data_IF_478140761146
#
_entry.id   IF_478140761146
#
_cell.length_a   1.000
_cell.length_b   1.000
_cell.length_c   1.000
_cell.angle_alpha   90.00
_cell.angle_beta   90.00
_cell.angle_gamma   90.00
#
_symmetry.space_group_name_H-M   'P 1'
#
loop_
_entity.id
_entity.type
_entity.pdbx_description
1 polymer ?
#
# COMPACT_ATOMS: atom_id res chain seq x y z
N UNK A 1 -61.98 -22.80 9.36
CA UNK A 1 -61.99 -24.05 7.77
C UNK A 1 -60.59 -23.09 7.42
N UNK A 2 -59.85 -22.82 7.11
CA UNK A 2 -58.72 -22.05 6.29
C UNK A 2 -59.39 -23.07 4.92
N UNK A 3 -59.91 -22.35 3.79
CA UNK A 3 -60.11 -23.24 2.63
C UNK A 3 -58.33 -23.56 1.98
N UNK A 4 -58.32 -24.58 1.19
CA UNK A 4 -57.39 -25.29 0.89
C UNK A 4 -56.41 -24.27 0.03
N UNK A 5 -57.09 -23.21 -0.81
CA UNK A 5 -56.24 -22.36 -1.66
C UNK A 5 -55.31 -21.44 -0.62
N UNK A 6 -55.75 -20.87 0.74
CA UNK A 6 -54.95 -20.50 1.37
C UNK A 6 -53.83 -20.74 1.71
N UNK A 7 -53.67 -22.14 2.34
CA UNK A 7 -52.86 -22.74 2.91
C UNK A 7 -51.82 -22.94 1.67
N UNK A 8 -52.05 -22.96 0.45
CA UNK A 8 -51.14 -23.23 -0.41
C UNK A 8 -50.20 -21.87 -0.88
N UNK A 9 -50.99 -20.56 -0.48
CA UNK A 9 -50.74 -19.14 -0.26
C UNK A 9 -49.24 -19.15 0.66
N UNK A 10 -49.85 -19.49 1.94
CA UNK A 10 -48.91 -19.45 2.91
C UNK A 10 -48.09 -20.46 3.38
N UNK A 11 -47.98 -21.75 2.37
CA UNK A 11 -46.89 -22.70 1.70
C UNK A 11 -45.70 -21.89 1.22
N UNK A 12 -45.95 -21.28 0.03
CA UNK A 12 -45.25 -20.82 -0.78
C UNK A 12 -44.94 -19.24 -0.59
N UNK A 13 -45.68 -18.32 0.67
CA UNK A 13 -44.59 -17.21 1.29
C UNK A 13 -44.12 -17.84 2.34
N UNK A 14 -43.92 -19.00 3.09
CA UNK A 14 -42.76 -19.53 3.69
C UNK A 14 -41.87 -20.15 3.18
N UNK A 15 -42.03 -20.41 1.78
CA UNK A 15 -40.38 -20.98 1.21
C UNK A 15 -39.80 -19.75 0.28
N UNK A 16 -40.57 -18.69 0.25
CA UNK A 16 -39.58 -17.23 0.33
C UNK A 16 -38.68 -16.91 0.98
N UNK A 17 -39.08 -17.16 2.59
CA UNK A 17 -38.38 -16.71 3.30
C UNK A 17 -37.17 -17.26 3.53
N UNK A 18 -37.19 -18.48 3.05
CA UNK A 18 -35.62 -19.53 3.00
C UNK A 18 -34.66 -19.21 1.95
N UNK A 19 -34.79 -17.85 1.00
CA UNK A 19 -34.00 -17.82 0.18
C UNK A 19 -33.40 -16.17 0.26
N UNK A 20 -33.72 -15.67 1.60
CA UNK A 20 -33.28 -14.44 2.75
C UNK A 20 -31.29 -14.89 2.48
N UNK A 21 -31.04 -14.23 1.51
CA UNK A 21 -29.43 -14.05 1.51
C UNK A 21 -28.70 -14.14 2.91
N UNK A 22 -27.99 -15.06 2.82
CA UNK A 22 -26.86 -15.36 3.89
C UNK A 22 -25.51 -13.87 3.77
N UNK A 23 -26.13 -12.82 4.33
CA UNK A 23 -24.88 -11.85 4.74
C UNK A 23 -23.87 -12.78 4.95
N UNK A 24 -22.84 -13.29 4.16
CA UNK A 24 -21.47 -13.46 4.22
C UNK A 24 -20.89 -12.38 4.21
N UNK A 25 -20.63 -11.73 5.52
CA UNK A 25 -19.57 -10.76 6.18
C UNK A 25 -18.28 -11.79 5.84
N UNK A 26 -17.88 -11.81 4.53
CA UNK A 26 -16.33 -11.64 3.82
C UNK A 26 -16.68 -10.76 3.26
N UNK A 27 -15.76 -9.84 4.16
CA UNK A 27 -14.90 -8.72 4.28
C UNK A 27 -13.84 -9.39 3.68
N UNK A 28 -13.21 -9.29 2.09
CA UNK A 28 -12.06 -9.94 1.14
C UNK A 28 -11.04 -9.59 2.60
N UNK A 29 -10.65 -10.64 2.99
CA UNK A 29 -9.38 -10.35 4.07
C UNK A 29 -8.75 -10.14 2.72
N UNK A 30 -7.86 -8.56 2.84
CA UNK A 30 -6.66 -8.89 1.83
C UNK A 30 -5.76 -8.95 2.18
N UNK A 31 -5.23 -10.25 2.42
CA UNK A 31 -4.36 -11.19 2.48
C UNK A 31 -3.30 -10.72 1.46
N UNK A 32 -2.59 -9.89 1.52
CA UNK A 32 -1.33 -9.41 0.61
C UNK A 32 -0.29 -10.88 -0.14
N UNK A 33 -1.44 -11.60 -0.85
CA UNK A 33 -0.65 -13.26 -1.78
C UNK A 33 0.58 -13.06 -2.33
N UNK A 34 0.82 -11.85 -2.86
CA UNK A 34 2.48 -11.38 -3.42
C UNK A 34 3.62 -10.67 -2.51
N UNK A 35 2.91 -10.32 -1.24
CA UNK A 35 4.53 -9.75 -0.52
C UNK A 35 4.83 -11.29 0.51
N UNK A 36 6.01 -11.40 0.64
CA UNK A 36 7.04 -12.22 0.97
C UNK A 36 7.31 -11.32 2.72
N UNK A 37 8.15 -10.04 2.26
CA UNK A 37 8.50 -9.40 3.34
C UNK A 37 8.40 -7.99 3.70
N UNK A 38 8.22 -7.55 4.37
CA UNK A 38 8.61 -6.07 4.66
C UNK A 38 9.48 -6.01 6.00
N UNK A 39 10.62 -4.78 5.42
CA UNK A 39 11.63 -4.20 6.38
C UNK A 39 11.75 -2.99 6.73
N UNK A 40 11.50 -2.71 8.20
CA UNK A 40 11.62 -0.77 8.50
C UNK A 40 13.37 -1.00 7.87
N UNK A 41 13.44 -0.21 7.18
CA UNK A 41 15.44 0.54 6.88
C UNK A 41 15.36 1.49 7.23
N UNK A 42 14.42 2.52 7.81
CA UNK A 42 14.90 3.82 8.20
C UNK A 42 13.54 4.27 8.45
N UNK A 43 13.96 5.18 9.49
CA UNK A 43 12.33 6.15 9.96
C UNK A 43 13.17 7.71 10.01
N UNK A 44 12.67 8.53 8.95
CA UNK A 44 13.24 9.89 8.67
C UNK A 44 11.91 11.19 10.00
N UNK A 45 12.32 11.68 10.85
CA UNK A 45 11.26 12.85 11.40
C UNK A 45 11.29 13.71 10.20
N UNK A 46 9.84 14.64 10.45
CA UNK A 46 9.91 15.94 9.73
C UNK A 46 10.72 16.99 9.53
N UNK A 47 11.53 17.01 11.32
CA UNK A 47 12.79 17.92 10.93
C UNK A 47 14.10 17.39 10.51
N UNK A 48 14.34 16.51 10.21
CA UNK A 48 15.23 16.03 9.67
C UNK A 48 15.09 16.17 8.37
N UNK A 49 13.92 15.48 7.52
CA UNK A 49 13.57 16.05 6.02
C UNK A 49 13.86 17.23 5.91
N UNK A 50 12.94 18.35 6.84
CA UNK A 50 13.18 20.03 6.59
C UNK A 50 14.63 20.13 6.66
N UNK A 51 15.50 19.90 7.21
CA UNK A 51 17.10 19.86 7.86
C UNK A 51 17.54 19.53 6.13
N UNK A 52 17.01 18.49 5.80
CA UNK A 52 17.84 18.45 4.53
C UNK A 52 17.69 19.32 3.37
N UNK A 53 16.29 19.59 3.27
CA UNK A 53 15.85 20.04 2.00
C UNK A 53 16.25 21.86 2.58
N UNK A 54 16.29 22.48 3.60
CA UNK A 54 17.06 23.36 3.79
C UNK A 54 18.61 24.00 3.69
N UNK A 55 19.37 22.46 3.32
CA UNK A 55 21.00 22.64 3.29
C UNK A 55 20.69 21.62 1.86
N UNK A 56 19.87 21.78 1.31
CA UNK A 56 19.55 21.40 0.03
C UNK A 56 19.69 22.87 -1.24
N UNK A 57 20.46 22.71 -2.46
CA UNK A 57 19.71 23.70 -3.34
C UNK A 57 18.24 23.39 -4.30
N UNK A 58 17.36 22.39 -3.37
CA UNK A 58 16.66 21.82 -4.30
C UNK A 58 15.03 23.36 -4.31
N UNK A 59 14.39 23.50 -4.89
CA UNK A 59 13.39 24.46 -5.14
C UNK A 59 12.38 23.41 -4.64
N UNK A 60 12.34 23.24 -3.51
CA UNK A 60 10.96 22.87 -2.44
C UNK A 60 10.34 23.79 -1.36
N UNK A 61 9.40 23.53 -1.08
CA UNK A 61 8.96 24.74 -0.33
C UNK A 61 9.01 23.85 1.42
N UNK A 62 10.06 24.44 2.17
CA UNK A 62 9.61 23.44 3.72
C UNK A 62 7.94 23.63 4.12
N UNK A 63 7.80 24.30 3.47
CA UNK A 63 5.89 24.70 3.99
C UNK A 63 5.02 23.56 3.48
N UNK A 64 5.65 22.77 2.39
CA UNK A 64 4.85 21.40 1.62
C UNK A 64 5.23 20.06 2.95
N UNK A 65 6.12 20.22 3.44
CA UNK A 65 6.18 18.85 3.98
C UNK A 65 5.47 19.08 5.34
N UNK A 66 4.72 18.01 5.16
CA UNK A 66 3.76 17.58 6.85
C UNK A 66 4.20 17.03 7.17
N UNK A 67 5.04 15.58 6.90
CA UNK A 67 4.79 14.26 8.26
C UNK A 67 6.49 13.91 8.20
N UNK A 68 6.75 12.77 9.01
CA UNK A 68 8.00 12.02 8.81
C UNK A 68 7.61 11.38 7.82
N UNK A 69 8.49 10.27 7.65
CA UNK A 69 8.42 9.13 6.32
C UNK A 69 9.27 7.78 6.98
N UNK A 70 8.40 6.95 7.13
CA UNK A 70 8.85 5.38 6.89
C UNK A 70 9.18 4.92 6.03
N UNK A 71 10.48 4.28 5.36
CA UNK A 71 10.74 3.76 4.44
C UNK A 71 11.02 2.44 4.48
N UNK A 72 10.62 1.38 4.09
CA UNK A 72 10.18 -0.29 4.43
C UNK A 72 10.83 -1.06 2.85
N UNK A 73 12.06 -1.61 2.82
CA UNK A 73 12.04 -2.34 1.86
C UNK A 73 11.27 -3.74 1.82
N UNK A 74 10.83 -3.83 0.84
CA UNK A 74 9.67 -4.87 0.84
C UNK A 74 10.64 -6.04 -0.55
N UNK A 75 10.20 -7.17 -0.06
CA UNK A 75 10.33 -8.31 -1.43
C UNK A 75 8.95 -9.06 -1.94
N UNK A 76 8.61 -9.20 -2.80
CA UNK A 76 7.33 -9.67 -3.16
C UNK A 76 7.78 -10.55 -4.43
N UNK A 77 6.44 -11.76 -4.82
CA UNK A 77 6.11 -11.99 -6.15
C UNK A 77 5.88 -11.38 -7.39
N UNK A 78 6.28 -11.31 -8.05
CA UNK A 78 5.97 -10.69 -9.56
C UNK A 78 6.52 -11.81 -10.48
N UNK A 79 5.87 -10.93 -12.11
CA UNK A 79 5.79 -11.52 -13.09
C UNK A 79 6.70 -11.14 -14.25
N UNK A 80 7.65 -12.23 -14.59
CA UNK A 80 8.40 -11.64 -15.64
C UNK A 80 7.97 -12.91 -16.61
N UNK A 81 7.70 -12.70 -18.19
CA UNK A 81 7.78 -13.47 -19.24
C UNK A 81 6.70 -14.76 -18.84
N UNK A 82 5.27 -14.58 -17.69
CA UNK A 82 4.66 -15.58 -17.62
C UNK A 82 5.43 -16.70 -15.99
N UNK A 83 6.47 -16.28 -16.02
CA UNK A 83 7.00 -16.52 -15.07
C UNK A 83 7.17 -15.92 -13.63
N UNK A 84 6.85 -16.56 -12.15
CA UNK A 84 6.99 -16.19 -11.10
C UNK A 84 7.99 -16.02 -10.90
N UNK A 85 8.70 -14.37 -10.42
CA UNK A 85 9.93 -13.92 -9.89
C UNK A 85 9.61 -13.12 -8.49
N UNK A 86 10.82 -13.64 -7.53
CA UNK A 86 10.94 -12.80 -6.56
C UNK A 86 11.55 -11.29 -6.78
N UNK A 87 10.94 -9.97 -6.51
CA UNK A 87 11.77 -8.94 -6.59
C UNK A 87 11.47 -8.18 -5.27
N UNK A 88 12.24 -6.65 -5.59
CA UNK A 88 12.17 -6.16 -4.33
C UNK A 88 11.64 -4.77 -4.99
N UNK A 89 11.50 -3.92 -3.66
CA UNK A 89 11.13 -1.99 -4.19
C UNK A 89 11.15 -1.35 -2.33
N UNK A 90 10.99 -0.28 -2.84
CA UNK A 90 10.74 0.59 -1.43
C UNK A 90 9.24 1.24 -1.58
N UNK A 91 8.88 1.51 -0.50
CA UNK A 91 7.64 1.74 0.19
C UNK A 91 7.99 2.95 1.45
N UNK A 92 7.84 4.01 0.70
CA UNK A 92 7.75 5.77 1.90
C UNK A 92 6.47 5.98 2.26
N UNK A 93 6.23 5.57 3.10
CA UNK A 93 4.87 5.61 4.06
C UNK A 93 5.04 7.20 4.67
N UNK A 94 3.97 7.86 4.44
CA UNK A 94 4.11 9.01 5.59
C UNK A 94 3.64 8.74 6.87
N UNK A 95 4.14 9.53 7.90
CA UNK A 95 3.89 9.44 9.67
C UNK A 95 2.49 10.07 9.42
N UNK A 96 1.24 9.86 8.97
CA UNK A 96 0.15 10.62 9.44
C UNK A 96 -0.86 8.83 9.57
N UNK A 97 -2.21 10.11 10.67
CA UNK A 97 -3.38 8.73 10.51
C UNK A 97 -4.58 9.01 9.79
N UNK A 98 -3.97 10.02 8.57
CA UNK A 98 -5.09 10.43 7.67
C UNK A 98 -4.65 9.62 6.32
N UNK A 99 -6.03 9.53 5.51
CA UNK A 99 -5.67 8.46 4.27
C UNK A 99 -4.89 9.20 3.45
N UNK A 100 -3.74 8.60 2.47
CA UNK A 100 -2.87 9.00 2.24
C UNK A 100 -2.98 8.69 0.53
N UNK A 101 -2.44 9.63 -0.46
CA UNK A 101 -2.52 9.08 -2.18
C UNK A 101 -1.58 8.24 -2.00
N UNK A 102 -1.61 7.44 -3.22
CA UNK A 102 -0.25 6.02 -3.57
C UNK A 102 0.03 6.88 -4.66
N UNK A 103 1.60 7.14 -4.87
CA UNK A 103 2.53 7.11 -6.02
C UNK A 103 3.12 6.31 -6.41
N UNK A 104 3.03 5.46 -7.34
CA UNK A 104 3.83 4.83 -8.10
C UNK A 104 4.97 5.32 -8.72
N UNK A 105 6.40 4.82 -8.41
CA UNK A 105 7.41 6.05 -9.12
C UNK A 105 8.62 4.88 -9.62
N UNK A 106 8.88 5.07 -10.78
CA UNK A 106 9.32 3.74 -11.12
C UNK A 106 11.23 4.41 -11.79
N UNK A 107 12.01 3.62 -11.65
CA UNK A 107 13.58 4.47 -11.57
C UNK A 107 13.80 4.47 -13.09
N UNK A 108 14.52 5.03 -13.83
CA UNK A 108 14.75 4.64 -15.21
C UNK A 108 15.89 3.61 -15.29
N UNK A 109 16.53 3.48 -16.60
CA UNK A 109 17.39 2.58 -16.93
C UNK A 109 18.88 2.80 -16.02
N UNK A 110 19.08 1.36 -15.32
CA UNK A 110 20.01 1.07 -14.56
C UNK A 110 21.22 -0.06 -15.02
N UNK A 111 22.33 0.05 -14.73
CA UNK A 111 22.93 -1.01 -15.49
C UNK A 111 23.69 -2.02 -14.92
N UNK A 112 23.58 -1.76 -13.18
CA UNK A 112 23.93 -3.14 -12.52
C UNK A 112 22.98 -3.17 -11.09
N UNK A 113 22.50 -3.95 -10.92
CA UNK A 113 21.81 -4.49 -9.39
C UNK A 113 22.05 -3.32 -8.15
N UNK A 114 22.95 -3.06 -8.28
CA UNK A 114 23.29 -1.77 -7.36
C UNK A 114 23.18 -0.69 -7.19
N UNK A 115 22.65 -0.02 -8.15
CA UNK A 115 21.56 1.21 -8.62
C UNK A 115 20.38 1.07 -8.54
N UNK A 116 19.80 -0.01 -7.87
CA UNK A 116 18.66 -0.64 -7.78
C UNK A 116 17.81 0.58 -6.28
N UNK A 117 16.90 1.31 -6.42
CA UNK A 117 16.36 1.76 -5.45
C UNK A 117 16.52 1.00 -4.01
N UNK A 118 16.18 -0.42 -3.67
CA UNK A 118 16.52 -0.98 -2.25
C UNK A 118 17.78 -1.36 -2.54
N UNK A 119 19.42 -0.64 -2.92
CA UNK A 119 20.18 -0.86 -2.70
C UNK A 119 20.35 0.50 -2.09
N UNK A 120 19.67 1.81 -2.23
CA UNK A 120 20.29 2.63 -1.78
C UNK A 120 20.84 2.89 -0.63
N UNK A 121 22.02 3.45 0.36
CA UNK A 121 22.57 3.59 1.31
C UNK A 121 21.47 4.29 2.49
N UNK A 122 21.26 4.17 3.42
CA UNK A 122 20.21 4.48 4.17
C UNK A 122 20.42 6.33 3.72
N UNK A 123 21.83 6.27 4.71
CA UNK A 123 22.35 8.02 5.06
C UNK A 123 22.99 8.59 3.57
N UNK A 124 22.59 8.07 2.24
CA UNK A 124 22.56 8.97 0.98
C UNK A 124 21.89 10.35 1.04
N UNK A 125 22.07 11.51 -0.03
CA UNK A 125 21.24 12.12 -0.40
C UNK A 125 20.03 11.42 -1.36
N UNK A 126 20.25 10.48 -2.07
CA UNK A 126 18.98 9.95 -2.61
C UNK A 126 17.70 9.50 -1.63
N UNK A 127 18.47 8.55 -0.38
CA UNK A 127 17.37 7.91 0.26
C UNK A 127 16.52 9.57 1.13
N UNK A 128 17.12 10.73 1.61
CA UNK A 128 16.64 11.67 1.87
C UNK A 128 15.07 12.50 0.99
N UNK A 129 16.19 12.14 -0.44
CA UNK A 129 15.44 13.26 -1.10
C UNK A 129 13.79 12.09 -1.81
N UNK A 130 14.24 11.27 -1.80
CA UNK A 130 12.91 9.54 -1.44
C UNK A 130 12.12 10.33 -0.46
N UNK A 131 12.26 10.52 0.59
CA UNK A 131 11.51 10.85 1.84
C UNK A 131 10.85 12.09 1.53
N UNK A 132 11.75 12.96 1.07
CA UNK A 132 11.41 14.17 0.59
C UNK A 132 10.09 14.49 0.10
N UNK A 133 9.93 13.35 -1.10
CA UNK A 133 9.24 13.37 -1.95
C UNK A 133 7.50 12.72 -1.28
N UNK A 134 7.73 11.58 -0.26
CA UNK A 134 6.82 11.18 0.12
C UNK A 134 6.02 12.18 1.55
N UNK A 135 6.89 13.24 1.98
CA UNK A 135 6.31 14.16 2.89
C UNK A 135 5.38 15.06 3.13
#
# INVERSE_FOLDING_TARGET
>A
MVTSKNFWLFAVLSFAGLIGCQDENNEPSLVPETLIESQLIVSKSKEQIISFVEGSSFPISTATIKTGVDVYKITYKSHLNGEVITASGLVLLPQSSEGVGMLSFQHGTIASNEEAPTQTPVGSSTMSFYATMAS
#
